data_IF_881173558030
#
_entry.id   IF_881173558030
#
_cell.length_a   1.000
_cell.length_b   1.000
_cell.length_c   1.000
_cell.angle_alpha   90.00
_cell.angle_beta   90.00
_cell.angle_gamma   90.00
#
_symmetry.space_group_name_H-M   'P 1'
#
loop_
_entity.id
_entity.type
_entity.pdbx_description
1 polymer ?
#
# COMPACT_ATOMS: atom_id res chain seq x y z
N UNK A 1 -0.82 -22.82 -25.50
CA UNK A 1 0.70 -22.57 -23.70
C UNK A 1 -0.21 -21.99 -22.88
N UNK A 2 -0.59 -22.82 -22.23
CA UNK A 2 -1.21 -22.05 -20.38
C UNK A 2 0.34 -21.10 -19.86
N UNK A 3 0.13 -20.10 -19.92
CA UNK A 3 1.04 -19.22 -19.29
C UNK A 3 0.58 -19.62 -17.65
N UNK A 4 2.16 -20.32 -16.97
CA UNK A 4 1.66 -20.58 -15.40
C UNK A 4 2.55 -19.36 -14.75
N UNK A 5 1.84 -18.01 -14.95
CA UNK A 5 1.99 -16.75 -14.20
C UNK A 5 1.45 -17.51 -12.78
N UNK A 6 2.72 -17.15 -11.64
CA UNK A 6 2.10 -16.74 -10.52
C UNK A 6 1.10 -15.87 -10.11
N UNK A 7 0.34 -16.02 -9.15
CA UNK A 7 -0.75 -14.79 -9.19
C UNK A 7 0.13 -13.96 -8.64
N UNK A 8 0.02 -12.42 -8.68
CA UNK A 8 0.56 -11.02 -8.21
C UNK A 8 0.58 -11.29 -7.11
N UNK A 9 1.75 -10.97 -5.51
CA UNK A 9 1.70 -10.51 -4.54
C UNK A 9 1.01 -9.45 -4.07
N UNK A 10 1.02 -8.69 -3.20
CA UNK A 10 0.69 -7.53 -2.72
C UNK A 10 0.92 -7.05 -1.47
N UNK A 11 1.56 -6.38 -1.91
CA UNK A 11 2.50 -6.01 -0.29
C UNK A 11 1.47 -4.96 0.57
N UNK A 12 1.15 -4.68 1.55
CA UNK A 12 0.00 -3.97 2.51
C UNK A 12 0.46 -3.08 3.58
N UNK A 13 1.01 -2.07 3.76
CA UNK A 13 1.02 -1.51 4.71
C UNK A 13 0.03 -0.46 4.99
N UNK A 14 -0.17 -0.28 6.12
CA UNK A 14 -1.71 0.08 7.09
C UNK A 14 -1.23 1.29 8.11
N UNK A 15 -0.14 1.87 7.80
CA UNK A 15 0.02 3.05 8.50
C UNK A 15 -1.19 4.05 9.31
N UNK A 16 -0.76 4.42 10.17
CA UNK A 16 -1.92 5.51 10.57
C UNK A 16 -2.42 6.74 9.56
N UNK A 17 -1.38 7.41 8.71
CA UNK A 17 -1.65 8.58 7.81
C UNK A 17 -1.71 8.45 6.69
N UNK A 18 -1.34 7.03 6.39
CA UNK A 18 -1.03 6.63 4.97
C UNK A 18 -1.07 5.28 4.78
N UNK A 19 -1.82 4.81 3.66
CA UNK A 19 -1.67 3.39 3.83
C UNK A 19 -0.47 3.38 1.94
N UNK A 20 0.15 2.27 1.95
CA UNK A 20 0.95 2.19 0.71
C UNK A 20 0.30 0.23 0.37
N UNK A 21 0.39 0.50 -0.84
CA UNK A 21 -0.25 -0.61 -1.60
C UNK A 21 1.02 -0.87 -2.53
N UNK A 22 1.15 -2.30 -2.20
CA UNK A 22 2.30 -2.33 -3.36
C UNK A 22 2.57 -3.78 -4.42
N UNK A 23 2.72 -4.45 -5.66
CA UNK A 23 2.65 -5.28 -6.47
C UNK A 23 4.42 -5.69 -6.36
N UNK A 24 4.50 -6.85 -5.76
CA UNK A 24 5.54 -7.60 -5.91
C UNK A 24 5.61 -8.45 -6.92
N UNK A 25 6.99 -8.43 -7.44
CA UNK A 25 7.93 -9.85 -8.35
C UNK A 25 8.17 -10.78 -7.80
N UNK A 26 8.58 -11.72 -8.75
CA UNK A 26 8.54 -13.11 -8.25
C UNK A 26 9.86 -12.93 -7.76
N UNK A 27 10.76 -11.82 -7.69
CA UNK A 27 12.36 -11.63 -6.73
C UNK A 27 11.83 -10.93 -5.22
N UNK A 28 10.76 -10.87 -5.34
CA UNK A 28 9.97 -10.30 -3.87
C UNK A 28 10.28 -8.07 -4.49
N UNK A 29 10.68 -7.92 -5.22
CA UNK A 29 10.95 -6.92 -5.59
C UNK A 29 9.73 -5.95 -6.30
N UNK A 30 9.70 -4.58 -5.50
CA UNK A 30 8.73 -3.43 -6.25
C UNK A 30 8.01 -3.35 -7.43
N UNK A 31 7.33 -3.70 -8.38
CA UNK A 31 7.24 -3.24 -9.69
C UNK A 31 6.24 -2.16 -9.68
N UNK A 32 5.67 -1.59 -8.80
CA UNK A 32 4.13 -0.72 -8.74
C UNK A 32 3.97 -0.70 -7.52
N UNK A 33 3.92 0.42 -6.95
CA UNK A 33 3.43 0.98 -5.49
C UNK A 33 2.75 2.20 -5.70
N UNK A 34 1.50 2.34 -4.43
CA UNK A 34 0.38 3.77 -4.53
C UNK A 34 0.79 4.02 -2.92
N UNK A 35 0.33 5.18 -3.29
CA UNK A 35 0.27 5.78 -1.40
C UNK A 35 -1.61 6.28 -1.77
N UNK A 36 -2.25 5.79 -0.96
CA UNK A 36 -3.37 6.16 -0.77
C UNK A 36 -3.79 6.92 1.35
N UNK A 37 -3.83 8.28 0.71
CA UNK A 37 -3.73 9.32 2.24
C UNK A 37 -5.06 8.40 3.19
N UNK A 38 -5.04 8.49 4.37
CA UNK A 38 -5.81 8.16 5.29
C UNK A 38 -6.98 8.93 5.82
N UNK A 39 -8.05 8.91 5.03
CA UNK A 39 -9.10 10.36 5.41
C UNK A 39 -10.07 9.69 6.85
N UNK A 40 -9.77 8.84 7.42
CA UNK A 40 -9.89 8.86 8.79
C UNK A 40 -10.53 10.38 9.72
N UNK A 41 -11.43 10.83 10.37
CA UNK A 41 -11.89 11.92 10.87
C UNK A 41 -11.25 12.03 11.86
N UNK A 42 -10.96 11.22 12.52
CA UNK A 42 -9.96 10.69 13.69
C UNK A 42 -8.29 11.35 13.32
N UNK A 43 -8.46 11.56 12.36
CA UNK A 43 -6.71 12.01 12.23
C UNK A 43 -6.69 13.38 12.01
N UNK A 44 -7.78 14.08 11.57
CA UNK A 44 -7.53 15.64 11.61
C UNK A 44 -7.48 16.03 12.39
N UNK A 45 -8.27 15.90 13.63
CA UNK A 45 -8.17 16.55 15.25
C UNK A 45 -6.39 16.65 15.50
N UNK A 46 -5.88 15.36 15.31
CA UNK A 46 -4.15 15.84 15.56
C UNK A 46 -3.58 17.01 14.90
N UNK A 47 -3.68 17.58 13.81
CA UNK A 47 -3.31 18.50 13.23
C UNK A 47 -3.22 20.08 13.91
N UNK A 48 -4.29 20.02 14.88
CA UNK A 48 -4.40 21.29 15.12
C UNK A 48 -3.71 21.65 16.77
N UNK A 49 -2.46 20.85 17.09
CA UNK A 49 -1.80 21.38 18.14
C UNK A 49 -0.41 21.73 17.48
N UNK A 50 -0.03 22.54 16.84
CA UNK A 50 1.66 23.15 16.97
C UNK A 50 1.36 24.82 17.21
#
# INVERSE_FOLDING_TARGET
>A
MKTNSSPPILGLDLGDRKYVVCVLGTDVEIIKERSIPNSRPSLEKVRAIC
#
